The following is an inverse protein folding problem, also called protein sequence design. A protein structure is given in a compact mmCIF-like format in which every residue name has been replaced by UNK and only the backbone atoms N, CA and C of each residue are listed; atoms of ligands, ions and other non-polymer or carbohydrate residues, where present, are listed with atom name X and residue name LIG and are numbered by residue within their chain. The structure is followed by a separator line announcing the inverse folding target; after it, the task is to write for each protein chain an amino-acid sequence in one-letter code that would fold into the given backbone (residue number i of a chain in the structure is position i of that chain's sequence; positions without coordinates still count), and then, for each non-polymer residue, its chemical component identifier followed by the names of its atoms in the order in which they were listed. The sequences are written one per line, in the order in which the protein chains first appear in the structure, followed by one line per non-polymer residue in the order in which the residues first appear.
data_IF_848490925898
#
_entry.id   IF_848490925898
#
_cell.length_a   1.000
_cell.length_b   1.000
_cell.length_c   1.000
_cell.angle_alpha   90.00
_cell.angle_beta   90.00
_cell.angle_gamma   90.00
#
_symmetry.space_group_name_H-M   'P 1'
#
loop_
_entity.id
_entity.type
_entity.pdbx_description
1 polymer ?
#
# COMPACT_ATOMS: atom_id res chain seq x y z
N UNK A 1 -12.91 11.25 6.06
CA UNK A 1 -11.86 10.07 5.62
C UNK A 1 -12.70 10.62 3.86
N UNK A 2 -13.23 10.30 2.80
CA UNK A 2 -13.21 9.89 1.39
C UNK A 2 -12.93 11.61 1.19
N UNK A 3 -13.16 12.39 1.44
CA UNK A 3 -12.98 13.96 0.56
C UNK A 3 -11.85 14.04 1.40
N UNK A 4 -11.40 14.25 2.24
CA UNK A 4 -10.44 14.17 3.34
C UNK A 4 -9.12 13.68 2.13
N UNK A 5 -9.02 12.04 1.47
CA UNK A 5 -8.37 11.73 0.96
C UNK A 5 -7.98 12.17 -0.85
N UNK A 6 -9.22 12.57 -1.07
CA UNK A 6 -9.82 12.87 -2.51
C UNK A 6 -8.57 14.44 -2.63
N UNK A 7 -8.90 15.30 -1.38
CA UNK A 7 -8.01 16.71 -1.16
C UNK A 7 -6.64 16.23 -1.07
N UNK A 8 -6.19 15.38 -0.54
CA UNK A 8 -4.71 15.19 -0.44
C UNK A 8 -4.48 14.59 -1.54
N UNK A 9 -5.16 13.63 -2.33
CA UNK A 9 -4.26 13.42 -3.28
C UNK A 9 -4.43 14.52 -4.26
N UNK A 10 -5.09 15.37 -4.33
CA UNK A 10 -4.88 16.44 -5.54
C UNK A 10 -3.76 17.29 -5.25
N UNK A 11 -3.29 17.39 -4.08
CA UNK A 11 -2.51 18.44 -3.89
C UNK A 11 -1.03 17.74 -4.46
N UNK A 12 -0.75 16.49 -4.87
CA UNK A 12 -0.22 15.97 -5.62
C UNK A 12 1.11 15.29 -4.95
N UNK A 13 0.81 15.18 -3.69
CA UNK A 13 1.60 14.43 -2.36
C UNK A 13 2.22 13.35 -2.47
N UNK A 14 1.52 12.63 -3.70
CA UNK A 14 1.59 11.32 -3.82
C UNK A 14 2.38 11.20 -4.95
N UNK A 15 2.52 11.91 -5.94
CA UNK A 15 3.18 11.79 -7.17
C UNK A 15 4.61 11.29 -7.26
N UNK A 16 5.38 11.70 -5.82
CA UNK A 16 6.48 11.35 -5.77
C UNK A 16 6.79 9.85 -5.27
N UNK A 17 8.31 9.36 -5.83
CA UNK A 17 8.40 8.10 -5.88
C UNK A 17 9.00 7.97 -4.42
N UNK A 18 9.63 8.73 -4.19
CA UNK A 18 10.23 9.25 -2.66
C UNK A 18 8.95 9.24 -1.45
N UNK A 19 8.13 9.83 -1.96
CA UNK A 19 7.00 10.05 -0.83
C UNK A 19 6.11 8.85 -1.23
N UNK A 20 6.18 7.92 -2.33
CA UNK A 20 5.72 6.66 -2.17
C UNK A 20 6.44 5.59 -0.93
N UNK A 21 8.03 5.61 -1.22
CA UNK A 21 9.06 5.08 -0.52
C UNK A 21 9.03 5.08 0.49
N UNK A 22 8.61 6.48 1.04
CA UNK A 22 8.80 6.79 2.38
C UNK A 22 7.64 6.74 3.38
N UNK A 23 6.22 6.70 2.68
CA UNK A 23 4.91 6.26 3.33
C UNK A 23 5.03 4.23 3.33
N UNK A 24 5.42 3.86 2.49
CA UNK A 24 5.76 2.01 2.65
C UNK A 24 6.41 1.60 3.69
N UNK A 25 7.98 2.17 3.89
CA UNK A 25 8.71 2.20 4.91
C UNK A 25 8.07 2.44 6.21
N UNK A 26 7.23 3.44 6.54
CA UNK A 26 6.62 3.81 7.68
C UNK A 26 5.80 2.95 7.84
N UNK A 27 4.72 2.11 6.60
CA UNK A 27 3.95 1.22 6.91
C UNK A 27 4.73 -0.52 7.46
N UNK A 28 6.04 -0.41 6.67
CA UNK A 28 6.91 -1.51 7.03
C UNK A 28 7.11 -1.37 8.54
N UNK A 29 7.98 -0.43 8.90
CA UNK A 29 8.47 -0.05 10.31
C UNK A 29 7.32 -0.03 11.02
N UNK A 30 6.16 0.33 10.95
CA UNK A 30 4.76 0.28 11.77
C UNK A 30 4.35 -1.32 12.15
N UNK A 31 4.45 -2.19 10.99
CA UNK A 31 4.09 -3.66 11.52
C UNK A 31 5.41 -4.66 12.17
N UNK A 32 7.04 -4.45 11.91
CA UNK A 32 7.69 -4.77 12.43
C UNK A 32 7.81 -4.21 14.03
N UNK A 33 7.91 -3.01 14.28
CA UNK A 33 7.97 -2.18 15.58
C UNK A 33 6.59 -2.68 16.69
N UNK A 34 5.17 -3.45 16.03
CA UNK A 34 4.38 -3.57 16.45
C UNK A 34 3.82 -5.33 15.77
N UNK A 35 4.90 -6.05 16.04
CA UNK A 35 4.78 -7.35 16.09
C UNK A 35 4.30 -8.13 16.78
N UNK A 36 4.54 -8.26 17.95
CA UNK A 36 3.89 -9.00 19.07
C UNK A 36 2.75 -8.42 19.43
N UNK A 37 2.33 -7.04 19.33
CA UNK A 37 0.98 -6.97 19.67
C UNK A 37 -0.32 -7.08 18.65
N UNK A 38 0.35 -6.51 16.97
CA UNK A 38 -0.16 -7.85 16.03
C UNK A 38 -0.78 -8.77 16.28
N UNK A 39 0.37 -9.58 16.52
CA UNK A 39 0.21 -11.37 16.83
C UNK A 39 -0.36 -11.53 17.78
N UNK A 40 -0.28 -10.93 18.98
CA UNK A 40 -1.59 -11.61 19.83
C UNK A 40 -2.69 -11.28 19.67
N UNK A 41 -3.16 -10.17 18.89
CA UNK A 41 -4.44 -9.85 18.10
C UNK A 41 -5.09 -11.35 17.38
N UNK A 42 -3.83 -11.30 16.40
CA UNK A 42 -4.89 -12.20 15.27
C UNK A 42 -4.80 -13.82 15.97
N UNK A 43 -3.61 -14.07 17.09
CA UNK A 43 -3.79 -15.59 17.37
C UNK A 43 -5.23 -15.47 18.74
N UNK A 44 -5.54 -14.17 19.15
CA UNK A 44 -7.01 -14.01 19.67
C UNK A 44 -8.27 -14.19 19.16
N UNK A 45 -8.03 -13.68 17.53
CA UNK A 45 -9.63 -13.91 17.40
C UNK A 45 -9.17 -15.44 16.18
N UNK A 46 -7.98 -15.54 15.89
CA UNK A 46 -8.28 -16.90 14.69
C UNK A 46 -7.47 -17.97 15.46
N UNK A 47 -6.73 -18.10 16.66
CA UNK A 47 -6.48 -19.29 17.94
C UNK A 47 -5.48 -19.80 17.10
N UNK A 48 -4.29 -19.33 16.00
CA UNK A 48 -3.15 -20.07 15.08
C UNK A 48 -2.09 -18.72 15.13
N UNK A 49 -0.89 -19.54 14.69
CA UNK A 49 0.32 -18.94 15.01
C UNK A 49 0.70 -17.72 13.75
N UNK A 50 0.70 -16.53 14.17
CA UNK A 50 0.98 -15.09 13.31
C UNK A 50 2.13 -15.21 12.68
N UNK A 51 3.55 -15.86 13.18
CA UNK A 51 4.57 -15.54 12.77
C UNK A 51 4.97 -15.69 10.83
N UNK A 52 4.44 -16.63 10.79
CA UNK A 52 4.40 -16.74 8.90
C UNK A 52 3.24 -15.63 8.21
N UNK A 53 2.37 -15.03 8.56
CA UNK A 53 1.39 -13.64 8.46
C UNK A 53 2.51 -12.80 8.39
N UNK A 54 3.11 -12.14 9.70
CA UNK A 54 3.49 -11.01 9.67
C UNK A 54 5.00 -11.00 8.66
N UNK A 55 6.03 -12.37 9.28
CA UNK A 55 6.87 -12.31 7.92
C UNK A 55 6.87 -12.06 6.44
N UNK A 56 5.43 -12.37 5.96
CA UNK A 56 4.69 -12.30 5.10
C UNK A 56 4.23 -10.95 4.39
N UNK A 57 3.70 -10.00 5.44
CA UNK A 57 3.42 -8.87 5.38
C UNK A 57 4.48 -8.06 5.15
N UNK A 58 5.70 -8.13 5.99
CA UNK A 58 6.67 -7.30 5.98
C UNK A 58 7.78 -7.29 4.61
N UNK A 59 7.81 -8.86 3.97
CA UNK A 59 8.34 -9.43 2.99
C UNK A 59 7.62 -8.61 1.86
N UNK A 60 5.73 -8.63 1.60
CA UNK A 60 5.51 -7.87 0.66
C UNK A 60 5.45 -6.61 0.26
N UNK A 61 5.60 -5.71 1.66
CA UNK A 61 6.14 -4.36 1.83
C UNK A 61 7.59 -4.14 1.52
N UNK A 62 8.40 -4.89 1.61
CA UNK A 62 9.65 -4.74 1.17
C UNK A 62 10.00 -5.16 -0.17
N UNK A 63 9.37 -5.76 -0.78
CA UNK A 63 9.19 -6.04 -2.24
C UNK A 63 9.17 -4.38 -3.33
N UNK A 64 8.20 -4.08 -2.75
CA UNK A 64 7.44 -2.84 -3.04
C UNK A 64 8.38 -1.60 -2.91
N UNK A 65 9.30 -1.68 -1.52
CA UNK A 65 10.09 -0.43 -1.62
C UNK A 65 11.31 -0.60 -2.65
N UNK A 66 11.62 -1.88 -3.04
CA UNK A 66 12.78 -2.64 -3.55
C UNK A 66 12.41 -2.10 -5.45
N UNK A 67 11.42 -2.32 -5.46
CA UNK A 67 10.83 -2.41 -7.12
C UNK A 67 10.36 -0.74 -7.25
N UNK A 68 9.53 -0.12 -6.77
CA UNK A 68 8.41 1.03 -6.88
C UNK A 68 9.39 1.91 -7.56
N UNK A 69 10.44 2.07 -7.65
CA UNK A 69 11.41 2.99 -8.46
C UNK A 69 11.19 2.95 -10.34
N UNK A 70 11.57 1.53 -10.46
CA UNK A 70 11.83 1.18 -11.47
C UNK A 70 10.41 0.79 -11.94
N UNK A 71 9.44 0.44 -11.60
CA UNK A 71 7.77 0.30 -11.66
C UNK A 71 6.83 1.19 -12.45
N UNK A 72 7.62 2.56 -11.80
CA UNK A 72 7.17 4.00 -12.21
C UNK A 72 7.77 4.54 -13.46
N UNK A 73 8.95 4.10 -13.65
CA UNK A 73 9.65 4.65 -14.62
C UNK A 73 9.17 4.56 -15.65
N UNK A 74 9.20 5.63 -16.39
CA UNK A 74 8.43 5.85 -18.04
C UNK A 74 8.91 4.65 -18.86
N UNK A 75 8.51 3.91 -19.80
CA UNK A 75 9.31 3.00 -20.37
C UNK A 75 8.91 3.43 -22.33
N UNK A 76 10.12 3.43 -22.81
CA UNK A 76 10.30 3.73 -23.74
C UNK A 76 9.29 2.62 -24.88
N UNK A 77 8.60 2.38 -25.94
CA UNK A 77 7.90 1.39 -26.65
C UNK A 77 7.90 1.85 -27.96
N UNK A 78 7.74 0.49 -28.80
CA UNK A 78 8.13 0.84 -30.41
C UNK A 78 7.01 1.70 -31.04
N UNK A 79 7.35 2.43 -31.62
CA UNK A 79 6.39 3.84 -31.93
C UNK A 79 5.88 3.15 -33.41
N UNK A 80 4.40 3.21 -33.36
CA UNK A 80 3.83 3.28 -34.40
C UNK A 80 3.79 3.89 -35.86
N UNK A 81 3.94 2.64 -36.74
CA UNK A 81 4.16 3.42 -38.50
C UNK A 81 3.57 4.58 -38.66
N UNK A 82 2.55 5.01 -37.99
CA UNK A 82 1.65 6.28 -38.55
C UNK A 82 2.70 7.57 -37.97
N UNK A 83 3.41 7.31 -37.44
CA UNK A 83 4.38 8.21 -36.97
C UNK A 83 5.89 8.58 -37.78
N UNK A 84 5.84 9.33 -38.46
CA UNK A 84 6.36 9.78 -39.80
C UNK A 84 7.57 10.52 -39.10
N UNK A 85 7.68 10.92 -37.93
CA UNK A 85 8.78 11.72 -37.44
C UNK A 85 9.98 10.87 -36.82
N UNK A 86 10.91 10.81 -37.00
CA UNK A 86 12.00 9.85 -36.68
C UNK A 86 13.00 10.36 -35.52
N UNK A 87 12.59 11.80 -34.68
CA UNK A 87 12.99 12.15 -33.51
C UNK A 87 11.94 12.15 -32.38
N UNK A 88 10.62 11.68 -32.36
CA UNK A 88 9.52 11.83 -31.57
C UNK A 88 10.32 10.45 -30.67
N UNK A 89 9.81 10.19 -29.24
CA UNK A 89 9.63 9.06 -28.87
C UNK A 89 8.59 8.88 -28.14
N UNK A 90 8.10 7.03 -28.05
CA UNK A 90 6.48 7.02 -27.48
C UNK A 90 6.85 6.26 -25.90
N UNK A 91 6.47 6.57 -24.94
CA UNK A 91 6.50 6.17 -23.65
C UNK A 91 5.47 5.97 -23.00
N UNK A 92 4.91 5.04 -22.45
CA UNK A 92 4.46 4.25 -21.81
C UNK A 92 4.39 5.00 -20.43
N UNK A 93 3.95 6.04 -20.02
CA UNK A 93 3.70 6.36 -18.17
C UNK A 93 2.43 5.79 -17.57
N UNK A 94 2.82 5.32 -15.92
CA UNK A 94 2.07 5.13 -15.30
C UNK A 94 1.65 6.07 -14.40
N UNK A 95 0.44 6.02 -14.21
CA UNK A 95 0.10 7.32 -13.19
C UNK A 95 -1.06 6.67 -12.12
N UNK A 96 -1.61 7.42 -10.86
CA UNK A 96 -2.10 6.98 -10.15
C UNK A 96 -3.44 7.31 -10.16
N UNK A 97 -4.51 6.25 -9.81
CA UNK A 97 -6.13 6.35 -9.97
C UNK A 97 -6.26 7.44 -9.23
N UNK A 98 -6.12 7.59 -8.36
CA UNK A 98 -7.18 8.56 -6.79
C UNK A 98 -6.86 8.32 -5.47
N UNK A 99 -8.11 7.97 -5.05
CA UNK A 99 -8.46 7.28 -3.60
C UNK A 99 -8.69 5.65 -4.05
N UNK A 100 -8.12 4.42 -3.69
CA UNK A 100 -8.39 3.09 -3.49
C UNK A 100 -9.00 2.90 -2.63
N UNK A 101 -10.26 1.91 -2.46
CA UNK A 101 -10.63 1.01 -0.66
C UNK A 101 -10.07 -0.17 -1.29
N UNK A 102 -9.46 -0.45 -0.22
CA UNK A 102 -9.20 -1.91 0.23
C UNK A 102 -9.95 -2.40 1.25
N UNK A 103 -10.75 -3.70 0.91
CA UNK A 103 -11.82 -4.45 1.86
C UNK A 103 -10.81 -5.48 2.16
N UNK A 104 -10.81 -5.88 3.35
CA UNK A 104 -9.49 -6.98 4.04
C UNK A 104 -10.85 -7.90 4.77
N UNK A 105 -10.68 -9.20 4.05
CA UNK A 105 -11.47 -10.30 4.89
C UNK A 105 -10.57 -10.93 6.14
N UNK A 106 -11.11 -11.91 7.21
CA UNK A 106 -10.76 -12.18 8.28
C UNK A 106 -9.80 -13.57 8.34
N UNK A 107 -9.28 -14.11 7.60
CA UNK A 107 -8.74 -15.53 7.25
C UNK A 107 -7.22 -15.29 7.80
N UNK A 108 -6.66 -14.01 7.08
CA UNK A 108 -5.33 -13.18 7.11
C UNK A 108 -5.32 -12.37 6.89
N UNK A 109 -5.73 -11.48 8.14
CA UNK A 109 -6.33 -10.16 8.50
C UNK A 109 -4.89 -8.93 8.08
N UNK A 110 -3.87 -9.62 8.32
CA UNK A 110 -2.97 -8.89 8.06
C UNK A 110 -2.66 -8.44 6.81
N UNK A 111 -2.10 -9.59 6.00
CA UNK A 111 -1.43 -10.13 4.33
C UNK A 111 -3.22 -9.65 3.43
N UNK A 112 -3.79 -9.76 4.10
CA UNK A 112 -4.52 -9.82 2.92
C UNK A 112 -5.17 -7.83 3.51
N UNK A 113 -4.46 -7.37 4.13
CA UNK A 113 -4.83 -5.78 4.17
C UNK A 113 -3.66 -5.32 3.55
N UNK A 114 -2.90 -6.02 3.25
CA UNK A 114 -1.34 -5.36 2.31
C UNK A 114 -1.49 -5.19 0.94
N UNK A 115 -2.69 -5.06 0.09
CA UNK A 115 -3.09 -4.35 -0.49
C UNK A 115 -3.34 -2.56 -0.56
N UNK A 116 -3.15 -2.39 0.82
CA UNK A 116 -3.33 -1.01 1.25
C UNK A 116 -1.40 -0.43 0.36
N UNK A 117 -0.53 -1.37 0.81
CA UNK A 117 1.05 -0.74 0.03
C UNK A 117 1.12 -0.89 -1.14
N UNK A 118 0.52 -2.22 -1.92
CA UNK A 118 0.25 -1.69 -3.25
C UNK A 118 -0.60 -0.64 -4.12
N UNK A 119 -1.28 -0.50 -2.85
CA UNK A 119 -2.36 1.21 -3.68
C UNK A 119 -1.46 2.49 -3.29
N UNK A 120 -0.70 2.50 -1.66
CA UNK A 120 0.58 3.53 -1.45
C UNK A 120 1.67 3.66 -2.86
N UNK A 121 2.03 2.10 -3.21
CA UNK A 121 3.36 2.05 -4.54
C UNK A 121 2.89 2.48 -5.91
N UNK A 122 1.31 2.56 -6.07
CA UNK A 122 0.74 3.05 -7.04
C UNK A 122 0.63 4.46 -7.04
N UNK A 123 1.21 4.92 -6.09
CA UNK A 123 0.62 6.83 -5.71
C UNK A 123 -1.10 6.73 -5.56
N UNK A 124 -1.33 5.87 -4.58
CA UNK A 124 -3.21 6.56 -4.74
C UNK A 124 -2.64 6.90 -3.14
N UNK A 125 -4.09 7.41 -2.68
CA UNK A 125 -4.38 7.52 -1.35
C UNK A 125 -5.02 6.47 -0.89
N UNK A 126 -5.63 6.03 -0.18
CA UNK A 126 -6.02 4.65 0.70
C UNK A 126 -7.15 4.53 1.94
N UNK A 127 -8.09 4.12 1.60
CA UNK A 127 -8.67 4.02 2.79
C UNK A 127 -9.08 2.41 2.87
N UNK A 128 -8.88 1.77 4.22
CA UNK A 128 -8.88 -0.01 4.96
C UNK A 128 -10.14 0.35 5.43
N UNK A 129 -11.12 -1.01 4.92
CA UNK A 129 -11.71 -0.95 5.24
C UNK A 129 -11.45 -2.92 6.06
N UNK A 130 -11.70 -2.44 7.34
CA UNK A 130 -11.02 -4.22 7.84
C UNK A 130 -12.26 -4.92 8.70
N UNK A 131 -11.90 -6.64 8.44
CA UNK A 131 -12.67 -7.26 8.73
C UNK A 131 -13.75 -7.12 10.25
N UNK A 132 -14.66 -7.13 10.09
CA UNK A 132 -15.71 -7.66 11.22
C UNK A 132 -15.64 -8.25 12.19
N UNK A 133 -15.78 -9.69 11.13
CA UNK A 133 -14.71 -10.77 11.96
C UNK A 133 -13.84 -11.04 12.51
N UNK A 134 -12.76 -10.21 12.77
CA UNK A 134 -11.84 -10.66 12.93
C UNK A 134 -11.31 -9.09 13.96
N UNK A 135 -12.58 -8.83 15.17
CA UNK A 135 -12.61 -7.76 15.88
C UNK A 135 -10.92 -7.44 16.68
N UNK A 136 -10.55 -7.84 17.36
CA UNK A 136 -9.41 -7.66 18.35
C UNK A 136 -8.01 -7.35 17.04
N UNK A 137 -8.18 -7.93 16.04
CA UNK A 137 -6.63 -7.95 15.09
C UNK A 137 -7.06 -6.15 14.39
N UNK A 138 -8.63 -6.04 14.16
CA UNK A 138 -9.16 -4.90 13.17
C UNK A 138 -9.20 -3.35 14.33
N UNK A 139 -9.44 -3.63 15.46
CA UNK A 139 -9.01 -2.33 16.56
C UNK A 139 -8.05 -2.17 16.87
N UNK A 140 -6.73 -3.35 17.09
CA UNK A 140 -5.34 -2.88 17.16
C UNK A 140 -4.43 -2.45 15.93
N UNK A 141 -4.72 -2.77 14.63
CA UNK A 141 -4.36 -2.57 13.21
C UNK A 141 -4.84 -0.82 12.93
N UNK A 142 -6.39 -0.93 12.98
CA UNK A 142 -6.93 1.00 12.62
C UNK A 142 -6.24 1.69 13.78
N UNK A 143 -5.78 1.57 15.30
CA UNK A 143 -5.19 2.47 16.10
C UNK A 143 -3.81 2.63 15.34
N UNK A 144 -3.01 1.32 15.34
CA UNK A 144 -1.55 1.46 15.07
C UNK A 144 -1.59 2.77 13.65
N UNK A 145 -2.46 2.00 12.74
CA UNK A 145 -2.56 3.11 11.35
C UNK A 145 -2.42 4.50 12.07
N UNK A 146 -3.80 5.06 12.75
CA UNK A 146 -4.01 6.13 13.31
C UNK A 146 -2.94 6.67 14.30
N UNK A 147 -2.27 6.13 14.84
CA UNK A 147 -0.82 6.51 15.36
C UNK A 147 -0.01 6.96 14.44
N UNK A 148 0.19 6.21 13.03
CA UNK A 148 1.18 6.51 12.30
C UNK A 148 1.20 6.88 10.96
N UNK A 149 -0.37 7.21 10.64
CA UNK A 149 -0.72 7.89 9.54
C UNK A 149 -1.60 9.22 10.13
N UNK A 150 -1.43 10.14 8.94
CA UNK A 150 -2.55 11.16 9.10
C UNK A 150 -4.04 11.03 7.95
N UNK A 151 -4.98 11.35 8.55
CA UNK A 151 -6.49 11.24 8.37
C UNK A 151 -6.52 11.87 6.80
#
# INVERSE_FOLDING_TARGET
LVENQRAHFKTGATRSVEARKKALLKLKVMVEKNSEEIGAAIQKDLGRDPAQEIANAIRHVQELINHVEEWSAPKIVAKPQMFNNDTDEVMLMTEPLGVALVISPWNFPLVTSMPVALAIAGGNTVILKLSELSPTFSSVFARLVAKHFDE
#
